data_IF_071711762189
#
_entry.id   IF_071711762189
#
_cell.length_a   1.000
_cell.length_b   1.000
_cell.length_c   1.000
_cell.angle_alpha   90.00
_cell.angle_beta   90.00
_cell.angle_gamma   90.00
#
_symmetry.space_group_name_H-M   'P 1'
#
loop_
_entity.id
_entity.type
_entity.pdbx_description
1 polymer ?
#
# COMPACT_ATOMS: atom_id res chain seq x y z
N UNK A 1 11.10 18.28 1.30
CA UNK A 1 11.31 16.69 1.41
C UNK A 1 11.86 16.02 0.50
N UNK A 2 11.10 15.90 -1.01
CA UNK A 2 11.88 15.67 -2.32
C UNK A 2 10.86 16.72 -3.41
N UNK A 3 11.77 16.42 -4.62
CA UNK A 3 11.53 17.56 -5.80
C UNK A 3 10.22 16.63 -6.62
N UNK A 4 10.47 15.43 -6.42
CA UNK A 4 9.78 14.53 -7.28
C UNK A 4 9.41 13.01 -6.91
N UNK A 5 8.42 12.46 -6.60
CA UNK A 5 7.64 11.52 -6.22
C UNK A 5 8.65 10.48 -6.70
N UNK A 6 9.61 10.38 -7.64
CA UNK A 6 10.38 9.07 -7.85
C UNK A 6 11.60 9.16 -6.85
N UNK A 7 11.97 10.33 -6.52
CA UNK A 7 13.53 10.31 -5.47
C UNK A 7 12.69 9.63 -3.86
N UNK A 8 11.64 9.64 -3.62
CA UNK A 8 11.27 8.83 -2.47
C UNK A 8 11.39 7.55 -2.24
N UNK A 9 11.91 7.02 -3.08
CA UNK A 9 12.26 5.41 -2.45
C UNK A 9 13.89 5.60 -2.26
N UNK A 10 14.31 6.09 -2.88
CA UNK A 10 16.13 6.35 -2.59
C UNK A 10 16.51 7.12 -1.66
N UNK A 11 15.65 8.11 -1.20
CA UNK A 11 15.84 8.39 0.23
C UNK A 11 15.75 7.27 1.30
N UNK A 12 14.31 7.27 0.91
CA UNK A 12 13.59 5.86 1.94
C UNK A 12 14.80 4.75 2.49
N UNK A 13 15.47 4.35 1.31
CA UNK A 13 16.71 3.13 0.69
C UNK A 13 17.56 3.75 2.07
N UNK A 14 18.06 5.51 2.33
CA UNK A 14 18.95 5.53 3.42
C UNK A 14 18.78 5.35 4.59
N UNK A 15 17.88 4.81 5.07
CA UNK A 15 17.13 4.65 6.53
C UNK A 15 16.99 2.96 6.82
N UNK A 16 16.94 2.02 7.64
CA UNK A 16 16.73 0.74 7.59
C UNK A 16 15.68 0.50 7.65
N UNK A 17 14.58 1.41 8.67
CA UNK A 17 13.08 1.61 8.93
C UNK A 17 12.85 2.84 9.03
N UNK A 18 11.87 3.16 9.26
CA UNK A 18 10.73 3.97 9.83
C UNK A 18 11.33 5.24 11.32
N UNK A 19 12.70 4.47 12.00
CA UNK A 19 12.86 4.72 13.00
C UNK A 19 11.89 5.15 13.99
N UNK A 20 10.91 4.48 14.20
CA UNK A 20 9.37 4.66 15.16
C UNK A 20 8.51 5.70 14.00
N UNK A 21 8.80 6.42 13.44
CA UNK A 21 7.68 7.40 12.73
C UNK A 21 6.90 6.93 12.15
N UNK A 22 5.68 7.56 12.68
CA UNK A 22 4.48 6.81 11.64
C UNK A 22 3.75 8.29 10.91
N UNK A 23 3.24 8.32 9.70
CA UNK A 23 2.77 9.42 9.04
C UNK A 23 1.43 8.39 8.39
N UNK A 24 0.32 9.26 9.20
CA UNK A 24 -1.35 9.26 8.87
C UNK A 24 -1.94 10.04 8.01
N UNK A 25 -1.70 9.46 6.47
CA UNK A 25 -1.87 10.77 5.47
C UNK A 25 -4.26 10.68 5.37
N UNK A 26 -4.62 11.43 6.57
CA UNK A 26 -5.61 11.63 7.08
C UNK A 26 -6.18 12.65 6.31
N UNK A 27 -5.82 13.70 5.11
CA UNK A 27 -5.89 14.74 4.69
C UNK A 27 -7.11 15.41 4.64
N UNK A 28 -8.08 14.57 4.49
CA UNK A 28 -9.77 15.13 4.42
C UNK A 28 -10.43 13.69 5.05
N UNK A 29 -9.97 12.70 6.26
CA UNK A 29 -10.35 12.22 7.02
C UNK A 29 -10.11 10.69 6.95
N UNK A 30 -10.69 10.12 7.69
CA UNK A 30 -10.27 8.18 7.47
C UNK A 30 -11.37 7.76 6.64
N UNK A 31 -11.49 7.39 5.16
CA UNK A 31 -11.53 6.23 4.78
C UNK A 31 -12.21 4.94 5.28
N UNK A 32 -12.38 4.21 4.76
CA UNK A 32 -12.53 2.32 5.23
C UNK A 32 -11.38 1.98 5.92
N UNK A 33 -11.30 1.23 7.04
CA UNK A 33 -12.15 0.70 8.17
C UNK A 33 -12.78 1.96 9.05
N UNK A 34 -12.01 3.28 9.21
CA UNK A 34 -12.49 3.97 10.17
C UNK A 34 -13.64 4.51 10.64
N UNK A 35 -13.62 5.17 8.48
CA UNK A 35 -14.88 6.34 8.75
C UNK A 35 -15.09 7.20 9.35
N UNK A 36 -14.03 8.18 9.89
CA UNK A 36 -13.93 9.30 10.43
C UNK A 36 -13.65 10.45 9.59
N UNK A 37 -14.56 11.45 9.04
CA UNK A 37 -14.42 12.34 8.33
C UNK A 37 -13.65 13.61 8.96
N UNK A 38 -13.53 13.68 10.46
CA UNK A 38 -13.09 14.52 11.32
C UNK A 38 -11.15 14.52 11.78
N UNK A 39 -10.76 13.09 11.15
CA UNK A 39 -9.84 12.68 11.17
C UNK A 39 -8.79 13.52 10.55
N UNK A 40 -7.23 14.32 10.53
CA UNK A 40 -6.42 14.87 10.20
C UNK A 40 -5.11 14.05 10.09
N UNK A 41 -4.63 14.64 9.17
CA UNK A 41 -2.57 13.87 8.55
C UNK A 41 -1.57 14.23 10.03
N UNK A 42 -1.37 13.69 10.47
CA UNK A 42 -0.81 13.17 11.59
C UNK A 42 0.97 12.66 11.30
N UNK A 43 1.72 13.37 11.88
CA UNK A 43 3.27 12.37 12.01
C UNK A 43 3.65 12.58 13.43
N UNK A 44 4.11 11.65 14.21
CA UNK A 44 4.12 10.85 15.53
C UNK A 44 5.18 9.82 14.99
N UNK A 45 6.13 9.95 16.76
CA UNK A 45 7.17 9.22 16.38
C UNK A 45 8.98 10.23 16.56
N UNK A 46 8.46 11.27 16.47
CA UNK A 46 9.57 11.95 16.07
C UNK A 46 10.58 12.38 17.09
N UNK A 47 12.14 12.27 16.84
CA UNK A 47 12.92 12.12 17.79
C UNK A 47 13.93 12.86 17.30
N UNK A 48 15.51 13.33 18.00
CA UNK A 48 16.79 14.10 17.87
C UNK A 48 17.06 13.48 16.21
N UNK A 49 16.85 12.01 16.64
CA UNK A 49 17.26 11.43 15.39
C UNK A 49 16.72 11.17 14.28
N UNK A 50 15.50 11.72 14.24
CA UNK A 50 14.55 11.53 13.22
C UNK A 50 15.00 12.39 11.66
N UNK A 51 15.32 11.69 10.79
CA UNK A 51 15.78 12.26 9.41
C UNK A 51 14.76 12.04 8.54
N UNK A 52 15.01 13.39 7.35
CA UNK A 52 14.17 13.05 5.89
C UNK A 52 14.07 11.94 5.56
N UNK A 53 14.94 11.28 5.78
CA UNK A 53 15.02 9.91 5.10
C UNK A 53 14.17 8.66 6.03
N UNK A 54 13.67 9.06 7.27
CA UNK A 54 12.64 7.96 8.33
C UNK A 54 11.52 8.75 7.62
N UNK A 55 11.40 10.07 7.09
CA UNK A 55 9.74 10.51 6.66
C UNK A 55 9.28 10.05 5.60
N UNK A 56 10.41 10.44 4.83
CA UNK A 56 10.40 8.99 3.80
C UNK A 56 9.95 7.73 3.69
N UNK A 57 10.33 7.02 4.41
CA UNK A 57 10.00 6.02 4.67
C UNK A 57 8.89 5.87 5.47
N UNK A 58 8.53 6.85 6.56
CA UNK A 58 7.25 6.55 7.09
C UNK A 58 5.75 6.72 5.65
N UNK A 59 6.15 8.13 5.17
CA UNK A 59 5.22 8.08 4.25
C UNK A 59 5.06 6.78 2.98
N UNK A 60 5.98 6.03 2.18
CA UNK A 60 5.82 4.96 1.83
C UNK A 60 4.78 3.88 2.57
N UNK A 61 5.34 3.77 3.96
CA UNK A 61 5.06 2.25 4.51
C UNK A 61 3.23 2.78 5.00
N UNK A 62 2.91 4.29 5.03
CA UNK A 62 1.56 4.62 5.56
C UNK A 62 0.60 4.27 4.39
N UNK A 63 0.52 4.03 3.25
CA UNK A 63 0.24 3.77 2.00
C UNK A 63 -0.02 1.91 2.33
N UNK A 64 0.92 1.51 2.30
CA UNK A 64 0.52 -0.16 2.67
C UNK A 64 -0.02 -0.42 3.91
N UNK A 65 0.54 0.10 5.69
CA UNK A 65 -0.86 0.39 6.27
C UNK A 65 -1.94 0.70 5.82
N UNK A 66 -2.34 1.49 5.11
CA UNK A 66 -3.69 1.67 5.38
C UNK A 66 -4.46 0.97 3.69
N UNK A 67 -3.48 0.23 2.72
CA UNK A 67 -3.90 -0.75 2.58
C UNK A 67 -4.28 -2.64 2.79
N UNK A 68 -3.20 -2.59 4.07
CA UNK A 68 -3.72 -3.63 4.61
C UNK A 68 -4.51 -3.41 5.86
N UNK A 69 -5.07 -2.46 6.17
CA UNK A 69 -5.85 -2.24 6.97
C UNK A 69 -7.50 -2.18 6.35
N UNK A 70 -7.54 -1.68 5.19
CA UNK A 70 -8.95 -2.03 4.18
C UNK A 70 -8.79 -3.68 3.50
N UNK A 71 -8.00 -4.66 3.52
CA UNK A 71 -7.64 -5.89 3.11
C UNK A 71 -8.09 -6.45 4.13
N UNK A 72 -7.79 -6.35 5.66
CA UNK A 72 -8.49 -7.53 6.81
C UNK A 72 -9.54 -6.75 6.95
N UNK A 73 -9.66 -5.62 6.79
CA UNK A 73 -11.60 -5.26 6.82
C UNK A 73 -12.10 -6.48 6.13
N UNK A 74 -12.06 -6.22 4.54
CA UNK A 74 -12.74 -7.39 3.59
C UNK A 74 -12.36 -8.63 3.50
N UNK A 75 -11.39 -9.20 4.05
CA UNK A 75 -11.06 -10.61 4.71
C UNK A 75 -12.07 -11.06 5.69
N UNK A 76 -12.30 -10.29 6.96
CA UNK A 76 -13.04 -10.16 7.89
C UNK A 76 -14.10 -10.26 7.65
N UNK A 77 -14.86 -9.46 6.59
CA UNK A 77 -16.27 -9.27 6.03
C UNK A 77 -16.52 -10.47 5.22
N UNK A 78 -15.43 -11.01 4.43
CA UNK A 78 -16.26 -12.18 3.50
C UNK A 78 -15.57 -13.48 3.91
N UNK A 79 -15.58 -14.05 5.14
CA UNK A 79 -15.12 -14.75 5.89
C UNK A 79 -13.73 -15.73 4.87
N UNK A 80 -12.84 -15.10 4.16
CA UNK A 80 -11.89 -15.20 3.46
C UNK A 80 -11.03 -15.05 3.53
N UNK A 81 -9.50 -15.55 3.07
CA UNK A 81 -8.40 -15.62 3.56
C UNK A 81 -7.24 -15.17 1.86
N UNK A 82 -6.70 -13.84 1.99
CA UNK A 82 -5.84 -13.69 1.12
C UNK A 82 -5.15 -14.59 0.53
N UNK A 83 -4.62 -15.50 -0.86
CA UNK A 83 -3.73 -15.90 -0.68
C UNK A 83 -2.02 -15.38 -1.36
N UNK A 84 -2.64 -14.52 -2.20
CA UNK A 84 -1.71 -13.24 -3.22
C UNK A 84 -1.96 -11.65 -3.29
N UNK A 85 -1.93 -10.60 -3.27
CA UNK A 85 -1.86 -9.58 -3.76
C UNK A 85 -1.72 -9.00 -4.62
N UNK A 86 -2.56 -9.11 -5.77
CA UNK A 86 -2.19 -8.37 -7.21
C UNK A 86 -2.08 -6.52 -7.03
N UNK A 87 -1.08 -5.97 -6.97
CA UNK A 87 -1.09 -4.93 -7.38
C UNK A 87 -0.85 -4.08 -8.92
N UNK A 88 -1.47 -2.76 -9.21
CA UNK A 88 -1.02 -2.22 -10.34
C UNK A 88 -0.87 -0.64 -9.74
N UNK A 89 -1.09 0.22 -11.09
CA UNK A 89 -0.51 1.79 -10.81
C UNK A 89 0.54 1.95 -10.59
N UNK A 90 0.91 3.40 -11.22
CA UNK A 90 2.51 3.96 -10.85
C UNK A 90 3.20 3.66 -9.00
N UNK A 91 2.15 3.87 -8.55
CA UNK A 91 2.89 3.88 -6.86
C UNK A 91 3.48 1.76 -7.44
N UNK A 92 2.59 1.08 -7.58
CA UNK A 92 3.34 -0.35 -7.65
C UNK A 92 5.28 -0.28 -8.06
N UNK A 93 5.27 0.69 -8.96
CA UNK A 93 6.82 0.56 -9.22
C UNK A 93 7.50 0.72 -8.38
N UNK A 94 7.70 1.54 -7.07
CA UNK A 94 8.42 1.43 -5.84
C UNK A 94 8.54 -0.37 -5.28
N UNK A 95 9.89 -0.81 -5.86
CA UNK A 95 10.24 -1.83 -5.19
C UNK A 95 10.06 -2.04 -3.56
N UNK A 96 10.72 -0.89 -3.23
CA UNK A 96 10.88 -1.17 -1.24
C UNK A 96 9.33 -0.93 -0.89
N UNK A 97 8.24 -0.45 -1.44
CA UNK A 97 7.33 -0.07 -0.79
C UNK A 97 6.44 -1.97 -1.46
N UNK A 98 6.41 -2.06 -2.33
CA UNK A 98 5.49 -3.47 -2.56
C UNK A 98 6.15 -4.72 -1.64
N UNK A 99 7.76 -4.94 -1.47
CA UNK A 99 8.38 -5.64 -0.35
C UNK A 99 7.14 -5.16 0.85
N UNK A 100 7.47 -4.20 1.00
CA UNK A 100 7.12 -3.24 2.71
C UNK A 100 5.30 -4.04 2.37
N UNK A 101 4.79 -3.74 1.56
CA UNK A 101 3.48 -4.51 1.27
C UNK A 101 3.10 -6.02 1.69
N UNK A 102 4.28 -6.93 0.91
CA UNK A 102 4.17 -7.92 0.90
C UNK A 102 4.31 -8.68 2.44
N UNK A 103 5.33 -7.93 3.46
CA UNK A 103 5.78 -7.87 4.34
C UNK A 103 4.70 -7.65 5.62
N UNK A 104 3.78 -6.70 5.53
CA UNK A 104 2.85 -6.58 6.41
C UNK A 104 1.63 -7.15 6.13
N UNK A 105 1.40 -7.37 4.58
CA UNK A 105 -0.18 -8.09 4.56
C UNK A 105 0.29 -9.55 5.15
N UNK A 106 1.75 -9.82 4.54
CA UNK A 106 1.94 -11.23 4.92
C UNK A 106 1.76 -12.52 3.99
N UNK A 107 1.52 -12.10 2.87
CA UNK A 107 1.33 -12.65 1.80
C UNK A 107 1.82 -12.57 0.79
N UNK A 108 2.26 -13.37 -0.49
CA UNK A 108 2.76 -12.35 -2.00
C UNK A 108 2.05 -11.44 -1.82
N UNK A 109 3.08 -10.27 -2.64
CA UNK A 109 2.70 -9.51 -3.31
C UNK A 109 3.08 -9.87 -5.29
N UNK A 110 2.27 -9.22 -6.43
CA UNK A 110 2.07 -9.73 -7.30
C UNK A 110 2.31 -8.81 -8.47
N UNK A 111 3.21 -8.06 -8.98
CA UNK A 111 3.09 -7.13 -10.15
C UNK A 111 2.97 -7.55 -11.24
N UNK A 112 1.80 -7.16 -12.56
CA UNK A 112 2.05 -7.18 -13.77
C UNK A 112 3.49 -6.33 -14.76
N UNK A 113 3.45 -7.17 -15.54
CA UNK A 113 4.14 -6.37 -16.61
C UNK A 113 3.53 -4.69 -17.09
N UNK A 114 2.49 -5.08 -17.22
CA UNK A 114 1.59 -3.47 -17.54
C UNK A 114 1.20 -3.48 -16.49
N UNK A 115 1.51 -2.28 -15.62
CA UNK A 115 0.88 -1.31 -14.65
C UNK A 115 -0.10 -0.39 -14.65
N UNK A 116 -0.63 0.18 -15.92
CA UNK A 116 -1.04 0.82 -16.49
C UNK A 116 -2.81 0.01 -16.61
N UNK A 117 -3.32 -0.54 -15.77
CA UNK A 117 -4.47 -1.49 -15.62
C UNK A 117 -5.80 -0.53 -16.52
N UNK A 118 -5.76 0.61 -15.80
CA UNK A 118 -6.62 1.06 -15.70
C UNK A 118 -7.11 1.14 -17.58
N UNK A 119 -6.02 1.98 -17.94
CA UNK A 119 -6.35 2.09 -19.44
C UNK A 119 -5.93 0.91 -20.38
N UNK A 120 -5.70 -0.47 -20.01
CA UNK A 120 -5.35 -1.72 -20.42
C UNK A 120 -7.33 -2.32 -20.32
N UNK A 121 -7.69 -2.18 -19.49
CA UNK A 121 -8.94 -2.71 -18.96
C UNK A 121 -9.61 -1.86 -19.85
N UNK A 122 -10.04 -0.87 -19.88
CA UNK A 122 -11.48 0.07 -21.14
C UNK A 122 -10.84 -0.72 -22.47
N UNK A 123 -8.91 -0.69 -22.56
CA UNK A 123 -8.86 -1.15 -23.58
C UNK A 123 -9.96 -2.70 -24.07
N UNK A 124 -9.58 -3.58 -23.09
CA UNK A 124 -9.76 -4.73 -23.55
C UNK A 124 -11.12 -4.92 -23.57
N UNK A 125 -12.05 -4.13 -22.49
CA UNK A 125 -13.66 -4.25 -22.65
C UNK A 125 -14.34 -3.83 -24.41
N UNK A 126 -13.54 -2.54 -25.04
CA UNK A 126 -13.60 -2.44 -25.95
C UNK A 126 -13.03 -3.18 -27.36
N UNK A 127 -12.49 -4.30 -26.68
CA UNK A 127 -11.55 -5.02 -28.14
C UNK A 127 -12.75 -6.06 -27.83
N UNK A 128 -13.29 -6.56 -26.96
CA UNK A 128 -14.26 -7.54 -26.39
C UNK A 128 -15.92 -7.39 -27.03
N UNK A 129 -16.08 -5.93 -27.17
CA UNK A 129 -16.99 -5.25 -27.51
C UNK A 129 -17.05 -5.11 -29.29
N UNK A 130 -15.80 -5.03 -29.79
CA UNK A 130 -15.63 -5.00 -31.58
C UNK A 130 -15.33 -6.65 -31.75
N UNK A 131 -15.45 -7.39 -30.76
CA UNK A 131 -14.84 -9.00 -31.34
C UNK A 131 -13.72 -9.55 -31.52
N UNK A 132 -12.59 -8.20 -30.93
CA UNK A 132 -11.37 -8.76 -30.95
C UNK A 132 -10.45 -9.79 -30.51
N UNK A 133 -11.08 -10.14 -29.08
CA UNK A 133 -11.14 -11.04 -28.02
C UNK A 133 -12.68 -11.89 -28.11
N UNK A 134 -12.94 -12.92 -27.88
CA UNK A 134 -13.78 -13.88 -28.15
C UNK A 134 -14.49 -13.97 -26.63
N UNK A 135 -13.91 -13.58 -25.60
CA UNK A 135 -13.86 -14.02 -24.34
C UNK A 135 -12.87 -13.60 -23.12
N UNK A 136 -13.66 -13.26 -21.81
CA UNK A 136 -12.87 -12.67 -20.68
C UNK A 136 -11.59 -13.67 -20.43
N UNK A 137 -12.10 -14.99 -20.60
CA UNK A 137 -10.75 -16.03 -20.68
C UNK A 137 -9.70 -16.10 -21.67
N UNK A 138 -9.79 -15.06 -23.02
CA UNK A 138 -8.68 -14.76 -23.96
C UNK A 138 -7.72 -13.72 -23.31
N UNK A 139 -8.39 -12.80 -22.70
CA UNK A 139 -8.02 -11.66 -22.25
C UNK A 139 -6.78 -11.86 -20.81
N UNK A 140 -7.65 -13.01 -20.00
CA UNK A 140 -6.78 -13.35 -18.91
C UNK A 140 -5.72 -14.11 -19.51
N UNK A 141 -5.60 -14.92 -20.10
CA UNK A 141 -4.12 -15.30 -21.04
C UNK A 141 -2.95 -14.52 -21.07
N UNK A 142 -3.39 -12.90 -21.56
CA UNK A 142 -2.50 -12.49 -21.77
C UNK A 142 -2.12 -11.30 -20.60
N UNK A 143 -2.78 -11.62 -19.58
CA UNK A 143 -2.06 -10.96 -17.94
C UNK A 143 -0.44 -11.57 -17.71
N UNK A 144 0.22 -11.17 -17.72
CA UNK A 144 1.96 -11.62 -17.08
C UNK A 144 2.50 -11.05 -15.74
N UNK A 145 2.89 -11.62 -15.29
CA UNK A 145 3.66 -11.75 -13.94
C UNK A 145 5.01 -10.70 -14.47
N UNK A 146 5.32 -9.79 -14.00
CA UNK A 146 6.60 -9.29 -13.82
C UNK A 146 7.66 -9.86 -12.72
N UNK A 147 6.61 -9.30 -11.59
CA UNK A 147 7.87 -9.71 -10.22
C UNK A 147 6.30 -10.13 -9.04
N UNK A 148 7.19 -11.33 -8.26
CA UNK A 148 6.42 -11.42 -7.19
C UNK A 148 7.74 -10.86 -6.19
N UNK A 149 6.97 -10.54 -4.94
CA UNK A 149 7.43 -10.21 -3.80
C UNK A 149 7.50 -11.24 -2.50
N UNK A 150 8.02 -11.62 -2.28
CA UNK A 150 7.31 -12.28 -1.06
C UNK A 150 7.71 -11.89 0.46
N UNK A 151 6.78 -12.04 1.25
CA UNK A 151 6.97 -11.88 2.82
C UNK A 151 8.27 -12.23 3.29
N UNK A 152 9.31 -11.64 3.76
CA UNK A 152 10.42 -11.62 4.53
C UNK A 152 10.58 -11.58 6.29
N UNK A 153 9.38 -10.45 6.40
CA UNK A 153 9.00 -10.32 8.48
C UNK A 153 8.29 -11.26 8.87
N UNK A 154 8.94 -11.10 9.66
CA UNK A 154 8.29 -12.37 10.95
C UNK A 154 7.09 -12.00 11.59
N UNK A 155 6.24 -12.61 11.91
CA UNK A 155 4.91 -12.83 12.04
C UNK A 155 4.96 -11.30 13.88
N UNK A 156 5.85 -11.50 15.01
CA UNK A 156 6.28 -10.76 15.79
C UNK A 156 6.40 -9.03 15.42
N UNK A 157 7.38 -9.20 14.43
CA UNK A 157 7.64 -7.79 14.02
C UNK A 157 6.23 -7.18 12.98
N UNK A 158 5.87 -7.99 12.44
CA UNK A 158 4.57 -7.93 11.95
C UNK A 158 2.84 -7.14 12.76
N UNK A 159 3.23 -8.00 13.84
CA UNK A 159 2.18 -8.00 14.91
C UNK A 159 2.26 -6.34 15.66
N UNK A 160 3.51 -6.26 15.79
CA UNK A 160 4.15 -4.97 16.63
C UNK A 160 4.04 -3.60 15.62
N UNK A 161 4.44 -3.97 14.08
CA UNK A 161 4.40 -2.54 13.31
C UNK A 161 2.74 -2.60 13.29
N UNK A 162 1.77 -3.04 13.12
CA UNK A 162 0.52 -3.12 12.81
C UNK A 162 0.15 -2.50 14.25
N UNK A 163 0.14 -3.12 15.16
CA UNK A 163 -0.27 -2.55 16.90
C UNK A 163 0.19 -0.90 17.06
N UNK A 164 1.90 -0.71 16.85
CA UNK A 164 2.08 0.89 16.41
C UNK A 164 1.37 1.70 15.68
N UNK A 165 1.02 1.03 14.12
CA UNK A 165 0.15 2.07 13.05
C UNK A 165 -1.05 2.12 14.25
N UNK A 166 -1.80 1.15 14.79
CA UNK A 166 -3.41 1.44 15.42
C UNK A 166 -3.29 2.39 16.56
N UNK A 167 -2.02 2.54 16.96
CA UNK A 167 -2.03 3.54 17.61
C UNK A 167 -1.77 5.07 17.24
N UNK A 168 -0.95 5.30 16.27
CA UNK A 168 -1.06 6.07 15.46
C UNK A 168 -2.05 6.53 15.08
N UNK A 169 -2.95 5.45 14.66
CA UNK A 169 -4.33 6.31 13.59
C UNK A 169 -5.51 6.08 15.00
N UNK A 170 -5.24 5.72 16.12
CA UNK A 170 -5.94 6.62 17.01
C UNK A 170 -6.04 7.91 17.75
N UNK A 171 -4.95 8.20 17.31
CA UNK A 171 -4.43 9.67 17.55
C UNK A 171 -4.60 10.90 16.90
N UNK A 172 -4.91 10.62 15.83
CA UNK A 172 -5.24 11.23 14.13
C UNK A 172 -7.02 11.26 14.35
N UNK A 173 -7.40 10.48 15.30
CA UNK A 173 -9.30 10.72 14.99
C UNK A 173 -9.86 11.77 15.82
N UNK A 174 -10.98 12.37 15.36
CA UNK A 174 -11.54 13.76 15.97
C UNK A 174 -10.90 14.67 16.44
N UNK A 175 -9.70 14.76 15.71
CA UNK A 175 -9.19 16.05 15.45
C UNK A 175 -9.72 17.58 15.28
N UNK A 176 -11.02 17.58 14.41
CA UNK A 176 -11.98 18.38 13.83
C UNK A 176 -13.09 18.12 14.52
N UNK A 177 -13.36 19.36 15.31
CA UNK A 177 -15.13 18.94 16.15
C UNK A 177 -16.07 19.59 15.66
#
# INVERSE_FOLDING_TARGET
LIETSAEIESLARQVKDNGGVYLIPAFVGLGAPYWDPHARGLMIGLTRGTTRAHIARAALESITFQCNDVLRAMMNDAGARLTELRVDGGASENDLMMQFQADISGVPVVRPEVVETTALGAAYLAGLGCGVWKSTEEIEKLWRRERTFEPTMSQDQREFLTTQWGRAVARSKGWEQ
#
